data_IF_899004233200
#
_entry.id   IF_899004233200
#
_cell.length_a   1.000
_cell.length_b   1.000
_cell.length_c   1.000
_cell.angle_alpha   90.00
_cell.angle_beta   90.00
_cell.angle_gamma   90.00
#
_symmetry.space_group_name_H-M   'P 1'
#
loop_
_entity.id
_entity.type
_entity.pdbx_description
1 polymer ?
#
# COMPACT_ATOMS: atom_id res chain seq x y z
N UNK A 1 33.52 -18.67 -24.62
CA UNK A 1 32.01 -19.48 -23.96
C UNK A 1 31.86 -19.18 -22.59
N UNK A 2 31.04 -18.44 -22.12
CA UNK A 2 30.74 -17.95 -20.42
C UNK A 2 29.58 -19.51 -20.46
N UNK A 3 30.64 -19.84 -19.29
CA UNK A 3 29.55 -21.17 -18.64
C UNK A 3 28.52 -20.79 -18.07
N UNK A 4 27.23 -21.38 -18.27
CA UNK A 4 26.00 -21.13 -17.63
C UNK A 4 25.81 -21.46 -16.65
N UNK A 5 26.81 -22.04 -15.43
CA UNK A 5 26.81 -21.80 -14.14
C UNK A 5 27.14 -20.59 -13.85
N UNK A 6 28.67 -20.25 -14.41
CA UNK A 6 28.99 -18.86 -14.40
C UNK A 6 27.72 -17.38 -14.59
N UNK A 7 27.11 -17.76 -15.38
CA UNK A 7 25.93 -16.60 -15.29
C UNK A 7 24.84 -17.01 -14.53
N UNK A 8 24.65 -18.09 -13.86
CA UNK A 8 23.31 -18.29 -13.39
C UNK A 8 24.19 -17.76 -11.69
N UNK A 9 25.47 -17.66 -11.12
CA UNK A 9 25.76 -17.23 -10.22
C UNK A 9 25.87 -15.77 -10.17
N UNK A 10 26.72 -14.92 -11.29
CA UNK A 10 26.40 -13.43 -11.72
C UNK A 10 25.00 -13.23 -11.35
N UNK A 11 23.86 -13.71 -12.02
CA UNK A 11 22.67 -13.29 -11.77
C UNK A 11 21.80 -13.56 -10.37
N UNK A 12 22.36 -14.45 -9.51
CA UNK A 12 21.58 -14.62 -8.15
C UNK A 12 22.75 -13.89 -7.44
N UNK A 13 23.95 -13.52 -8.12
CA UNK A 13 24.62 -12.77 -6.78
C UNK A 13 24.29 -11.39 -6.93
N UNK A 14 23.91 -10.33 -8.20
CA UNK A 14 23.50 -9.44 -8.50
C UNK A 14 21.87 -9.02 -8.14
N UNK A 15 20.81 -10.05 -8.38
CA UNK A 15 19.56 -9.97 -7.22
C UNK A 15 19.93 -10.27 -6.23
N UNK A 16 20.47 -10.77 -5.65
CA UNK A 16 21.19 -10.55 -3.68
C UNK A 16 21.53 -8.94 -3.29
N UNK A 17 22.49 -8.53 -4.09
CA UNK A 17 23.08 -7.70 -3.63
C UNK A 17 22.03 -6.54 -4.14
N UNK A 18 21.05 -6.31 -5.37
CA UNK A 18 19.97 -5.56 -5.64
C UNK A 18 18.95 -5.62 -4.14
N UNK A 19 18.51 -6.48 -3.75
CA UNK A 19 17.57 -6.55 -2.87
C UNK A 19 17.89 -5.47 -1.71
N UNK A 20 19.94 -6.36 -1.11
CA UNK A 20 20.32 -5.63 0.20
C UNK A 20 20.29 -4.06 -0.10
N UNK A 21 20.78 -3.56 -0.92
CA UNK A 21 20.84 -2.27 -1.70
C UNK A 21 19.42 -1.65 -1.32
N UNK A 22 18.20 -2.40 -2.04
CA UNK A 22 17.07 -1.70 -2.17
C UNK A 22 16.21 -2.09 -0.59
N UNK A 23 16.63 -2.64 0.48
CA UNK A 23 16.11 -2.71 1.44
C UNK A 23 16.46 -1.70 2.59
N UNK A 24 18.40 -1.58 2.58
CA UNK A 24 18.92 -0.78 3.17
C UNK A 24 18.14 0.67 2.66
N UNK A 25 18.10 1.13 1.84
CA UNK A 25 17.60 2.15 1.26
C UNK A 25 15.87 2.29 1.78
N UNK A 26 15.34 1.69 1.35
CA UNK A 26 13.67 1.37 2.34
C UNK A 26 14.06 1.60 3.59
N UNK A 27 14.64 1.13 4.37
CA UNK A 27 14.53 1.28 5.71
C UNK A 27 15.33 2.63 6.36
N UNK A 28 16.11 3.32 5.23
CA UNK A 28 16.97 4.72 5.45
C UNK A 28 15.56 5.72 4.95
N UNK A 29 15.05 5.63 4.11
CA UNK A 29 13.82 6.52 3.22
C UNK A 29 12.66 6.57 4.61
N UNK A 30 12.25 4.98 5.34
CA UNK A 30 11.26 5.47 5.68
C UNK A 30 11.11 5.81 7.32
N UNK A 31 12.58 6.35 7.68
CA UNK A 31 13.44 7.36 8.80
C UNK A 31 13.64 5.58 9.75
N UNK A 32 13.63 4.82 9.54
CA UNK A 32 14.26 3.46 10.48
C UNK A 32 12.65 2.85 11.31
N UNK A 33 11.57 2.72 10.73
CA UNK A 33 10.23 3.06 11.56
C UNK A 33 10.09 1.57 12.21
N UNK A 34 9.96 1.27 13.19
CA UNK A 34 9.88 -0.51 13.57
C UNK A 34 8.14 -0.70 12.67
N UNK A 35 8.44 -1.88 13.06
CA UNK A 35 7.16 -2.37 11.93
C UNK A 35 6.98 -3.91 11.18
N UNK A 36 6.19 -3.99 10.42
CA UNK A 36 6.44 -5.56 9.42
C UNK A 36 7.54 -5.55 8.82
N UNK A 37 7.88 -6.96 8.83
CA UNK A 37 9.33 -7.44 8.24
C UNK A 37 9.04 -8.61 7.48
N UNK A 38 8.75 -8.32 5.68
CA UNK A 38 8.33 -9.69 5.43
C UNK A 38 8.43 -9.92 4.49
N UNK A 39 8.42 -11.37 3.43
CA UNK A 39 9.39 -11.35 2.15
C UNK A 39 8.17 -10.04 0.76
N UNK A 40 7.19 -10.25 0.87
CA UNK A 40 6.32 -9.36 0.50
C UNK A 40 5.71 -8.46 1.34
N UNK A 41 5.12 -7.58 0.32
CA UNK A 41 3.96 -6.44 1.14
C UNK A 41 3.17 -7.10 0.55
N UNK A 42 1.67 -5.88 1.59
CA UNK A 42 0.90 -6.42 1.74
C UNK A 42 -0.45 -6.39 0.35
N UNK A 43 -0.26 -5.23 -0.01
CA UNK A 43 -0.79 -4.47 -1.30
C UNK A 43 0.45 -5.32 -2.50
N UNK A 44 0.62 -6.07 -2.74
CA UNK A 44 1.57 -6.59 -4.18
C UNK A 44 0.76 -8.12 -4.64
N UNK A 45 1.04 -8.10 -5.77
CA UNK A 45 0.09 -9.69 -6.67
C UNK A 45 0.65 -10.54 -5.55
N UNK A 46 1.95 -10.69 -5.16
CA UNK A 46 2.21 -12.07 -4.46
C UNK A 46 1.67 -11.56 -2.97
N UNK A 47 1.67 -10.61 -2.28
CA UNK A 47 0.95 -9.91 -1.19
C UNK A 47 -0.24 -10.53 -0.80
N UNK A 48 -1.02 -10.03 -1.77
CA UNK A 48 -2.57 -10.60 -2.33
C UNK A 48 -2.89 -12.36 -2.58
N UNK A 49 -2.36 -12.73 -3.37
CA UNK A 49 -2.33 -14.19 -3.75
C UNK A 49 -2.01 -15.10 -2.51
N UNK A 50 -0.92 -14.92 -1.45
CA UNK A 50 -1.16 -15.59 -0.32
C UNK A 50 -1.67 -15.64 0.74
N UNK A 51 -2.08 -16.24 1.42
CA UNK A 51 -2.60 -16.25 2.82
C UNK A 51 -2.06 -15.43 4.40
N UNK A 52 -2.47 -14.74 4.94
CA UNK A 52 -1.78 -14.56 6.24
C UNK A 52 -0.97 -15.14 6.92
N UNK A 53 0.22 -15.17 7.44
CA UNK A 53 1.12 -15.88 8.13
C UNK A 53 2.00 -15.35 8.39
N UNK A 54 2.99 -15.90 9.33
CA UNK A 54 4.25 -14.87 9.26
C UNK A 54 5.45 -14.33 8.33
N UNK A 55 5.40 -14.93 7.14
CA UNK A 55 6.37 -14.76 6.19
C UNK A 55 5.43 -13.85 5.20
N UNK A 56 4.10 -13.88 5.45
CA UNK A 56 3.51 -13.11 4.11
C UNK A 56 2.15 -12.18 5.43
N UNK A 57 2.21 -10.33 5.51
CA UNK A 57 1.22 -10.44 6.14
C UNK A 57 -0.09 -10.86 5.27
N UNK A 58 -0.26 -10.84 3.92
CA UNK A 58 -1.51 -10.78 3.12
C UNK A 58 -2.77 -9.95 3.09
N UNK A 59 -3.74 -10.09 2.52
CA UNK A 59 -4.78 -9.10 2.03
C UNK A 59 -5.38 -8.95 3.88
N UNK A 60 -5.51 -9.62 4.85
CA UNK A 60 -5.90 -9.41 5.67
C UNK A 60 -5.59 -9.32 6.92
N UNK A 61 -4.14 -8.98 7.04
CA UNK A 61 -3.10 -9.22 8.13
C UNK A 61 -3.65 -7.89 9.10
N UNK A 62 -4.52 -6.95 8.60
CA UNK A 62 -4.95 -5.62 9.30
C UNK A 62 -6.07 -5.99 10.42
N UNK A 63 -6.79 -7.18 9.89
CA UNK A 63 -7.82 -7.36 10.64
C UNK A 63 -7.52 -8.69 11.72
N UNK A 64 -6.43 -9.45 11.07
CA UNK A 64 -6.33 -10.18 12.00
C UNK A 64 -5.36 -9.93 13.17
N UNK A 65 -4.50 -9.19 12.94
CA UNK A 65 -3.43 -8.45 13.80
C UNK A 65 -4.02 -6.90 14.36
N UNK A 66 -5.00 -6.56 14.14
CA UNK A 66 -5.45 -5.06 14.40
C UNK A 66 -4.86 -4.39 16.30
N UNK A 67 -4.91 -5.50 17.62
CA UNK A 67 -4.93 -5.24 18.25
C UNK A 67 -3.58 -5.28 19.01
N UNK A 68 -2.60 -5.87 17.73
CA UNK A 68 -1.32 -6.58 18.15
C UNK A 68 -0.23 -5.71 18.15
N UNK A 69 -0.34 -5.26 16.37
CA UNK A 69 0.50 -4.95 15.21
C UNK A 69 0.99 -3.09 16.21
N UNK A 70 0.56 -2.22 16.33
CA UNK A 70 0.53 -1.28 16.92
C UNK A 70 1.01 -1.40 18.13
N UNK A 71 0.57 -1.91 19.31
CA UNK A 71 1.01 -2.33 20.41
C UNK A 71 2.75 -2.91 20.29
N UNK A 72 2.44 -4.22 20.01
CA UNK A 72 4.04 -4.48 19.28
C UNK A 72 5.22 -3.62 19.41
N UNK A 73 4.79 -2.85 18.39
CA UNK A 73 5.62 -2.14 17.63
C UNK A 73 5.86 -0.21 18.19
N UNK A 74 5.10 -0.54 19.43
CA UNK A 74 5.48 0.77 20.96
C UNK A 74 5.09 1.79 19.96
N UNK A 75 4.37 1.78 18.89
CA UNK A 75 4.20 3.17 17.74
C UNK A 75 2.50 3.30 17.23
N UNK A 76 1.85 4.48 16.48
CA UNK A 76 1.00 4.22 15.89
C UNK A 76 1.43 4.73 14.48
N UNK A 77 2.32 4.39 14.40
CA UNK A 77 3.11 4.65 13.00
C UNK A 77 3.94 3.76 12.26
N UNK A 78 3.77 2.73 11.56
CA UNK A 78 4.49 1.49 11.31
C UNK A 78 5.00 1.44 9.71
N UNK A 79 6.07 1.08 9.72
CA UNK A 79 6.29 0.32 8.36
C UNK A 79 6.28 -0.68 7.96
N UNK A 80 6.09 -1.28 6.62
CA UNK A 80 6.23 -2.52 5.89
C UNK A 80 7.21 -2.65 5.36
N UNK A 81 8.57 -3.38 5.30
CA UNK A 81 9.33 -3.21 4.52
C UNK A 81 9.23 -4.47 3.57
N UNK A 82 9.50 -5.31 2.53
CA UNK A 82 9.12 -6.02 1.66
C UNK A 82 10.93 -6.55 1.69
N UNK A 83 11.70 -7.92 1.95
CA UNK A 83 12.66 -8.51 1.93
C UNK A 83 13.13 -8.63 -0.09
N UNK A 84 11.79 -9.67 -0.68
CA UNK A 84 11.70 -9.76 -1.67
C UNK A 84 11.14 -9.03 -2.57
N UNK A 85 9.61 -8.80 -2.89
CA UNK A 85 8.99 -8.16 -3.56
C UNK A 85 7.79 -7.19 -3.16
N UNK A 86 7.67 -5.94 -3.75
CA UNK A 86 6.94 -4.87 -3.53
C UNK A 86 7.03 -3.77 -2.79
N UNK A 87 6.61 -2.41 -2.61
CA UNK A 87 6.92 -1.18 -2.55
C UNK A 87 6.58 -1.34 -0.61
N UNK A 88 8.07 -0.54 -0.28
CA UNK A 88 7.92 -0.27 0.98
C UNK A 88 6.80 0.81 1.32
N UNK A 89 5.84 0.39 2.39
CA UNK A 89 4.74 1.13 2.57
C UNK A 89 4.57 1.85 4.21
N UNK A 90 4.10 2.59 4.72
CA UNK A 90 3.73 3.38 5.71
C UNK A 90 2.19 3.21 6.18
N UNK A 91 1.71 2.54 7.57
CA UNK A 91 0.55 2.33 7.87
C UNK A 91 0.31 3.44 9.17
N UNK A 92 -0.32 3.71 9.29
CA UNK A 92 -1.14 4.53 10.64
C UNK A 92 -2.20 4.17 11.33
N UNK A 93 -2.37 4.34 12.55
CA UNK A 93 -3.77 4.21 13.17
C UNK A 93 -3.36 5.18 14.07
N UNK A 94 -2.55 6.50 13.88
CA UNK A 94 -2.81 8.08 14.38
C UNK A 94 -3.59 8.87 13.79
N UNK A 95 -4.79 8.85 14.25
CA UNK A 95 -5.77 10.17 13.96
C UNK A 95 -5.61 11.66 12.96
N UNK A 96 -4.52 11.79 13.89
CA UNK A 96 -3.56 13.16 13.33
C UNK A 96 -3.16 13.22 11.89
N UNK A 97 -2.39 11.81 11.87
CA UNK A 97 -1.68 11.42 10.45
C UNK A 97 -2.38 10.97 9.57
N UNK A 98 -3.59 10.46 10.10
CA UNK A 98 -4.64 10.28 9.18
C UNK A 98 -5.78 11.18 8.66
N UNK A 99 -5.95 11.86 9.05
CA UNK A 99 -6.21 13.61 8.80
C UNK A 99 -5.53 14.54 8.06
N UNK A 100 -3.93 14.27 8.26
CA UNK A 100 -2.66 14.89 7.25
C UNK A 100 -3.45 14.07 5.58
N UNK A 101 -2.84 12.92 5.93
CA UNK A 101 -2.83 12.10 4.40
C UNK A 101 -4.46 11.99 3.73
N UNK A 102 -5.00 12.07 4.48
CA UNK A 102 -6.44 11.92 3.95
C UNK A 102 -6.94 13.48 3.34
N UNK A 103 -6.25 14.65 3.85
CA UNK A 103 -6.42 15.86 3.45
C UNK A 103 -6.38 16.25 1.91
N UNK A 104 -8.30 16.91 1.95
CA UNK A 104 -8.67 17.34 0.24
C UNK A 104 -7.43 18.40 -0.36
N UNK A 105 -6.31 19.21 0.32
CA UNK A 105 -5.11 19.93 -0.27
C UNK A 105 -3.95 19.20 0.47
N UNK A 106 -4.31 17.76 0.99
CA UNK A 106 -2.88 17.40 1.03
C UNK A 106 -1.95 17.17 -0.27
N UNK A 107 -0.64 16.57 0.25
CA UNK A 107 0.56 16.26 -0.73
C UNK A 107 0.23 14.85 -1.04
N UNK A 108 -0.66 13.86 -0.79
CA UNK A 108 -0.86 12.39 -0.98
C UNK A 108 -2.10 12.43 -1.92
N UNK A 109 -1.96 11.64 -3.02
CA UNK A 109 -2.77 11.83 -4.12
C UNK A 109 -2.97 9.85 -4.17
N UNK A 110 -4.05 9.43 -5.16
CA UNK A 110 -4.02 8.08 -4.70
C UNK A 110 -3.58 7.32 -6.10
N UNK A 111 -2.01 6.81 -5.92
CA UNK A 111 -1.51 6.03 -7.12
C UNK A 111 -2.01 5.20 -7.99
N UNK A 112 -1.60 5.45 -9.08
CA UNK A 112 -2.44 4.46 -10.64
C UNK A 112 -2.32 3.07 -10.01
N UNK A 113 -1.44 2.67 -9.71
CA UNK A 113 -1.35 0.88 -9.76
C UNK A 113 -2.21 1.03 -8.39
N UNK A 114 -2.67 1.74 -7.29
CA UNK A 114 -3.73 1.00 -6.53
C UNK A 114 -5.25 1.37 -6.83
N UNK A 115 -5.16 1.93 -7.97
CA UNK A 115 -6.73 2.30 -8.18
C UNK A 115 -6.69 1.59 -9.48
N UNK A 116 -5.89 0.74 -10.31
CA UNK A 116 -6.05 -0.43 -11.40
C UNK A 116 -7.12 -0.97 -11.76
N UNK A 117 -7.73 -1.59 -10.60
CA UNK A 117 -9.00 -2.93 -10.56
C UNK A 117 -10.50 -2.21 -10.70
N UNK A 118 -10.39 -0.74 -10.29
CA UNK A 118 -11.28 0.00 -10.43
C UNK A 118 -11.33 0.75 -11.54
N UNK A 119 -10.05 1.27 -12.53
CA UNK A 119 -10.61 1.62 -13.64
C UNK A 119 -10.99 0.75 -15.02
N UNK A 120 -11.05 -0.60 -14.58
CA UNK A 120 -12.33 -1.50 -15.09
C UNK A 120 -13.32 -0.91 -15.70
N UNK A 121 -13.92 -0.26 -14.85
CA UNK A 121 -14.90 0.23 -15.23
C UNK A 121 -15.33 1.67 -15.54
N UNK A 122 -13.80 1.91 -16.40
CA UNK A 122 -13.65 3.42 -16.88
C UNK A 122 -12.87 5.19 -15.64
N UNK A 123 -13.26 5.93 -16.30
CA UNK A 123 -12.96 6.62 -15.26
C UNK A 123 -14.12 7.17 -14.24
N UNK A 124 -13.98 6.74 -13.24
CA UNK A 124 -14.67 7.39 -12.13
C UNK A 124 -14.24 8.24 -11.21
N UNK A 125 -14.78 8.16 -9.91
CA UNK A 125 -14.95 9.14 -9.10
C UNK A 125 -13.74 8.47 -7.69
N UNK A 126 -13.89 7.01 -7.99
CA UNK A 126 -13.21 6.44 -6.40
C UNK A 126 -11.16 6.60 -7.60
N UNK A 127 -11.44 6.20 -9.08
CA UNK A 127 -10.12 5.93 -9.25
C UNK A 127 -9.43 7.80 -9.78
N UNK A 128 -10.08 8.79 -10.35
CA UNK A 128 -10.17 10.32 -9.58
C UNK A 128 -9.29 10.77 -8.85
N UNK A 129 -8.18 11.90 -9.32
CA UNK A 129 -7.68 12.90 -8.28
C UNK A 129 -7.96 14.13 -8.55
N UNK A 130 -7.39 15.57 -7.88
CA UNK A 130 -7.54 16.44 -8.54
C UNK A 130 -9.05 16.78 -8.70
N UNK A 131 -8.89 17.87 -9.65
CA UNK A 131 -10.03 18.47 -10.27
C UNK A 131 -10.66 17.66 -11.35
N UNK A 132 -10.40 16.39 -11.72
CA UNK A 132 -11.47 15.34 -11.97
C UNK A 132 -12.16 14.97 -10.91
N UNK A 133 -11.40 14.44 -10.17
CA UNK A 133 -12.55 14.10 -8.87
C UNK A 133 -12.89 15.02 -8.48
N UNK A 134 -13.10 16.12 -8.11
CA UNK A 134 -13.85 17.51 -7.92
C UNK A 134 -15.35 17.47 -8.60
N UNK A 135 -14.79 17.46 -10.16
CA UNK A 135 -15.90 17.23 -11.06
C UNK A 135 -17.00 16.24 -11.05
N UNK A 136 -16.39 15.04 -10.96
CA UNK A 136 -16.64 13.52 -11.01
C UNK A 136 -18.52 13.79 -9.42
N UNK A 137 -17.27 13.96 -8.19
CA UNK A 137 -17.89 14.49 -6.89
C UNK A 137 -19.31 15.25 -6.98
N UNK A 138 -18.77 16.38 -7.96
CA UNK A 138 -19.74 17.38 -7.58
C UNK A 138 -21.38 16.81 -8.56
N UNK A 139 -21.15 15.98 -9.80
CA UNK A 139 -21.95 15.46 -10.50
C UNK A 139 -22.80 14.47 -9.71
N UNK A 140 -22.23 13.36 -8.40
CA UNK A 140 -22.57 12.20 -8.02
C UNK A 140 -23.42 12.48 -6.54
N UNK A 141 -22.91 13.46 -6.36
CA UNK A 141 -23.24 14.31 -4.76
C UNK A 141 -24.15 13.93 -4.49
N UNK A 142 -25.51 15.18 -5.18
CA UNK A 142 -26.41 15.22 -5.10
C UNK A 142 -27.48 13.49 -4.83
N UNK A 143 -27.03 12.82 -5.85
CA UNK A 143 -27.79 11.17 -5.38
C UNK A 143 -27.59 10.62 -4.08
N UNK A 144 -26.61 11.39 -3.30
CA UNK A 144 -26.39 10.77 -1.91
C UNK A 144 -26.91 11.58 -0.86
N UNK A 145 -28.19 12.48 -1.23
CA UNK A 145 -28.56 13.04 0.04
C UNK A 145 -29.68 12.98 0.38
N UNK A 146 -30.08 12.80 2.05
CA UNK A 146 -31.14 12.51 2.82
C UNK A 146 -32.74 12.97 1.93
N UNK A 147 -33.05 13.66 0.97
CA UNK A 147 -33.91 13.63 0.93
C UNK A 147 -34.05 12.50 -0.39
N UNK A 148 -33.20 12.17 -1.55
CA UNK A 148 -33.13 11.54 -2.05
C UNK A 148 -33.92 10.09 -1.71
N UNK A 149 -33.29 9.86 -0.17
CA UNK A 149 -33.68 8.60 0.40
C UNK A 149 -35.20 8.48 0.94
N UNK A 150 -35.77 9.73 1.29
CA UNK A 150 -36.65 9.88 1.76
C UNK A 150 -37.90 9.98 0.46
N UNK A 151 -37.65 10.26 -0.84
CA UNK A 151 -38.53 10.28 -1.88
C UNK A 151 -38.33 8.41 -2.64
N UNK A 152 -37.56 7.71 -2.23
CA UNK A 152 -37.82 6.54 -2.32
C UNK A 152 -37.92 5.25 -1.60
N UNK A 153 -38.21 5.74 -0.59
CA UNK A 153 -39.04 4.69 0.85
C UNK A 153 -40.62 5.23 0.94
#
# INVERSE_FOLDING_TARGET
MLDKFSVAVALVATFVASRFFNYFKAKRDLGHLPGLRSLVTPISPFGAAIPTCWLNPGLNWQWHWRQQVYSRAGTETISALPYLFGQPTVYTSSLEVARQVVSIKGQFFKEYSTVLITLVWGPNVFAANGDDWKRHRRIIAPAFCPATYVATA
#
